data_IF_006483872436
#
_entry.id   IF_006483872436
#
_cell.length_a   1.000
_cell.length_b   1.000
_cell.length_c   1.000
_cell.angle_alpha   90.00
_cell.angle_beta   90.00
_cell.angle_gamma   90.00
#
_symmetry.space_group_name_H-M   'P 1'
#
loop_
_entity.id
_entity.type
_entity.pdbx_description
1 polymer ?
#
# COMPACT_ATOMS: atom_id res chain seq x y z
N UNK A 1 -16.25 22.97 -1.69
CA UNK A 1 -15.31 23.39 -1.08
C UNK A 1 -14.07 23.48 -2.22
N UNK A 2 -13.30 23.97 -2.23
CA UNK A 2 -11.90 24.77 -3.86
C UNK A 2 -11.03 23.48 -3.82
N UNK A 3 -10.82 22.94 -4.88
CA UNK A 3 -9.04 22.38 -5.18
C UNK A 3 -8.07 23.13 -4.56
N UNK A 4 -7.25 22.81 -3.95
CA UNK A 4 -5.55 23.48 -3.89
C UNK A 4 -5.21 23.59 -5.51
N UNK A 5 -4.95 24.81 -6.04
CA UNK A 5 -4.13 25.33 -7.18
C UNK A 5 -3.12 24.54 -7.40
N UNK A 6 -2.52 24.01 -8.35
CA UNK A 6 -1.17 23.67 -9.20
C UNK A 6 -0.18 24.87 -9.12
N UNK A 7 0.30 25.06 -7.76
CA UNK A 7 1.75 25.89 -7.77
C UNK A 7 2.58 25.59 -8.51
N UNK A 8 3.06 26.24 -9.13
CA UNK A 8 3.98 25.61 -10.79
C UNK A 8 5.32 26.91 -9.57
N UNK A 9 6.27 25.45 -9.39
CA UNK A 9 7.82 25.86 -8.50
C UNK A 9 8.63 26.71 -10.07
N UNK A 10 8.87 27.65 -9.69
CA UNK A 10 9.67 28.99 -10.01
C UNK A 10 10.94 28.49 -8.82
N UNK A 11 12.28 28.11 -9.25
CA UNK A 11 13.21 28.46 -8.74
C UNK A 11 13.59 27.61 -7.28
N UNK A 12 14.52 26.62 -7.49
CA UNK A 12 15.19 26.47 -6.09
C UNK A 12 14.81 25.30 -4.99
N UNK A 13 13.47 25.14 -4.29
CA UNK A 13 13.37 24.72 -3.56
C UNK A 13 14.01 23.01 -3.63
N UNK A 14 14.15 22.90 -2.80
CA UNK A 14 14.58 21.26 -2.22
C UNK A 14 13.15 20.66 -2.28
N UNK A 15 13.30 19.33 -3.07
CA UNK A 15 11.80 18.68 -2.95
C UNK A 15 11.68 18.21 -1.57
N UNK A 16 12.60 18.28 -0.76
CA UNK A 16 12.01 18.14 0.58
C UNK A 16 11.14 19.50 1.55
N UNK A 17 10.77 20.09 0.82
CA UNK A 17 9.79 21.56 1.42
C UNK A 17 8.44 20.73 1.29
N UNK A 18 7.77 20.10 0.41
CA UNK A 18 6.88 19.23 0.30
C UNK A 18 6.57 18.08 0.45
N UNK A 19 5.67 18.18 1.81
CA UNK A 19 5.63 16.91 2.66
C UNK A 19 4.32 16.41 0.86
N UNK A 20 5.05 15.93 -0.21
CA UNK A 20 4.37 16.12 -1.58
C UNK A 20 4.18 14.63 -1.30
N UNK A 21 3.10 13.68 -1.99
CA UNK A 21 2.44 12.33 -1.66
C UNK A 21 3.86 11.81 -2.76
N UNK A 22 4.58 10.53 -1.48
CA UNK A 22 5.56 9.78 -2.07
C UNK A 22 4.95 9.07 -3.05
N UNK A 23 5.52 8.85 -4.29
CA UNK A 23 5.29 8.30 -5.51
C UNK A 23 4.90 6.85 -5.07
N UNK A 24 5.10 6.28 -4.12
CA UNK A 24 4.56 4.82 -3.66
C UNK A 24 3.00 4.84 -3.02
N UNK A 25 2.74 6.02 -3.20
CA UNK A 25 1.50 5.65 -3.16
C UNK A 25 0.40 5.79 -4.25
N UNK A 26 -0.54 4.34 -4.41
CA UNK A 26 -0.86 4.09 -5.79
C UNK A 26 -2.80 3.83 -5.46
N UNK A 27 -2.55 4.06 -4.33
CA UNK A 27 -4.41 4.49 -4.12
C UNK A 27 -5.15 4.78 -5.02
N UNK A 28 -4.75 6.02 -5.80
CA UNK A 28 -5.48 6.42 -6.35
C UNK A 28 -5.81 5.93 -8.04
N UNK A 29 -5.11 4.44 -7.73
CA UNK A 29 -5.33 3.63 -9.02
C UNK A 29 -6.31 2.38 -8.58
N UNK A 30 -7.25 2.34 -7.23
CA UNK A 30 -7.67 1.61 -6.89
C UNK A 30 -8.91 2.50 -6.59
N UNK A 31 -9.34 3.83 -6.73
CA UNK A 31 -10.35 4.37 -6.25
C UNK A 31 -10.80 5.60 -7.32
N UNK A 32 -12.25 5.60 -8.02
CA UNK A 32 -12.46 7.11 -8.72
C UNK A 32 -12.37 7.95 -7.96
N UNK A 33 -11.44 9.07 -8.93
CA UNK A 33 -11.23 10.26 -8.30
C UNK A 33 -12.28 11.22 -7.99
N UNK A 34 -13.36 11.08 -8.10
CA UNK A 34 -13.94 11.43 -8.30
C UNK A 34 -15.77 11.34 -7.02
N UNK A 35 -15.02 9.72 -6.96
CA UNK A 35 -16.21 9.17 -5.63
C UNK A 35 -15.31 7.64 -4.86
N UNK A 36 -15.02 8.56 -3.57
CA UNK A 36 -13.49 7.80 -2.78
C UNK A 36 -14.76 5.94 -2.42
N UNK A 37 -15.60 5.85 -2.53
CA UNK A 37 -16.63 4.68 -2.50
C UNK A 37 -17.00 4.11 -3.43
N UNK A 38 -16.18 4.46 -4.80
CA UNK A 38 -16.33 3.44 -6.17
C UNK A 38 -14.75 3.03 -6.38
N UNK A 39 -14.62 1.63 -6.74
CA UNK A 39 -13.62 1.06 -6.85
C UNK A 39 -13.68 1.32 -8.28
N UNK A 40 -12.46 1.26 -8.85
CA UNK A 40 -11.85 1.28 -10.26
C UNK A 40 -11.93 -0.41 -10.90
N UNK A 41 -12.01 -0.32 -12.14
CA UNK A 41 -12.53 -1.51 -12.75
C UNK A 41 -11.02 -2.41 -12.38
N UNK A 42 -9.68 -1.69 -11.99
CA UNK A 42 -8.67 -2.91 -11.86
C UNK A 42 -8.91 -3.58 -10.04
N UNK A 43 -9.09 -2.03 -9.54
CA UNK A 43 -9.92 -2.69 -7.63
C UNK A 43 -11.41 -3.91 -7.78
N UNK A 44 -12.12 -3.40 -7.94
CA UNK A 44 -13.20 -4.41 -8.98
C UNK A 44 -13.08 -5.46 -9.21
N UNK A 45 -12.53 -6.01 -10.14
CA UNK A 45 -11.61 -7.14 -10.82
C UNK A 45 -11.27 -8.15 -9.66
N UNK A 46 -10.05 -7.26 -9.11
CA UNK A 46 -9.72 -7.80 -7.78
C UNK A 46 -10.54 -8.20 -6.76
N UNK A 47 -11.50 -7.31 -6.39
CA UNK A 47 -12.35 -8.16 -4.98
C UNK A 47 -12.91 -8.82 -5.96
N UNK A 48 -13.55 -9.01 -7.13
CA UNK A 48 -14.64 -10.13 -7.69
C UNK A 48 -13.97 -11.38 -7.33
N UNK A 49 -12.27 -11.66 -7.77
CA UNK A 49 -11.87 -12.92 -7.45
C UNK A 49 -11.74 -13.21 -6.29
N UNK A 50 -11.38 -12.36 -5.52
CA UNK A 50 -11.26 -12.88 -3.85
C UNK A 50 -12.79 -13.27 -3.16
N UNK A 51 -13.60 -12.53 -3.31
CA UNK A 51 -15.19 -12.82 -3.13
C UNK A 51 -15.84 -14.20 -3.59
N UNK A 52 -15.40 -14.75 -5.64
CA UNK A 52 -15.58 -15.37 -5.52
C UNK A 52 -14.88 -17.00 -5.41
N UNK A 53 -13.66 -16.68 -4.73
CA UNK A 53 -13.05 -17.58 -4.13
C UNK A 53 -13.32 -18.21 -2.71
N UNK A 54 -13.33 -16.95 -2.10
CA UNK A 54 -14.52 -17.30 -0.76
C UNK A 54 -16.02 -17.98 -0.81
N UNK A 55 -16.57 -17.56 -1.40
CA UNK A 55 -17.54 -18.14 -1.81
C UNK A 55 -17.80 -19.45 -1.85
N UNK A 56 -16.92 -20.04 -2.79
CA UNK A 56 -17.05 -21.58 -3.14
C UNK A 56 -16.11 -21.98 -2.61
N UNK A 57 -15.17 -21.52 -1.61
CA UNK A 57 -14.63 -22.59 -0.34
C UNK A 57 -15.64 -22.80 0.99
N UNK A 58 -16.24 -21.81 1.27
CA UNK A 58 -17.49 -21.90 2.13
C UNK A 58 -19.22 -22.42 1.85
N UNK A 59 -19.10 -22.44 0.33
CA UNK A 59 -19.70 -22.94 -0.12
C UNK A 59 -21.46 -21.84 0.42
N UNK A 60 -20.19 -20.96 0.33
CA UNK A 60 -21.82 -19.69 0.52
C UNK A 60 -22.88 -19.19 -0.54
N UNK A 61 -24.45 -19.29 -0.39
CA UNK A 61 -24.75 -18.33 -1.89
C UNK A 61 -26.22 -17.66 -0.73
N UNK A 62 -26.45 -16.57 -1.76
CA UNK A 62 -28.27 -15.82 -1.24
C UNK A 62 -29.09 -17.40 -1.68
N UNK A 63 -29.59 -17.95 -0.42
CA UNK A 63 -30.74 -18.77 -0.43
C UNK A 63 -31.89 -18.11 -0.50
N UNK A 64 -32.55 -16.68 -0.01
CA UNK A 64 -33.32 -16.17 0.00
C UNK A 64 -34.68 -16.68 0.88
N UNK A 65 -34.26 -17.33 1.82
CA UNK A 65 -35.48 -18.30 2.69
C UNK A 65 -35.69 -17.79 3.65
N UNK A 66 -36.43 -17.96 4.57
CA UNK A 66 -36.28 -17.71 6.03
C UNK A 66 -37.35 -16.56 6.94
N UNK A 67 -37.24 -16.64 7.83
CA UNK A 67 -37.65 -15.52 8.53
C UNK A 67 -37.05 -14.11 7.77
N UNK A 68 -37.29 -13.10 8.14
CA UNK A 68 -36.29 -11.78 7.96
C UNK A 68 -36.06 -11.21 9.24
N UNK A 69 -34.60 -11.04 9.28
CA UNK A 69 -33.49 -10.97 10.54
C UNK A 69 -32.98 -9.60 10.34
N UNK A 70 -32.61 -9.28 11.56
CA UNK A 70 -31.59 -8.24 11.41
C UNK A 70 -30.42 -8.53 12.61
N UNK A 71 -29.24 -8.37 12.08
CA UNK A 71 -28.20 -8.96 12.40
C UNK A 71 -26.59 -7.86 12.71
N UNK A 72 -26.23 -7.93 14.20
CA UNK A 72 -25.24 -7.10 14.07
C UNK A 72 -24.09 -7.11 14.31
N UNK A 73 -23.19 -6.77 13.43
CA UNK A 73 -22.07 -7.05 13.76
C UNK A 73 -20.72 -6.47 14.37
N UNK A 74 -20.79 -6.90 15.89
CA UNK A 74 -19.52 -6.23 16.97
C UNK A 74 -18.57 -5.79 16.33
N UNK A 75 -17.46 -5.35 17.16
CA UNK A 75 -15.82 -5.17 16.92
C UNK A 75 -15.65 -5.94 18.33
N UNK A 76 -14.79 -7.39 18.34
CA UNK A 76 -14.09 -7.80 19.39
C UNK A 76 -12.78 -7.85 19.90
N UNK A 77 -12.23 -6.69 19.18
CA UNK A 77 -10.84 -5.90 19.36
C UNK A 77 -11.29 -4.21 19.18
N UNK A 78 -9.73 -3.68 19.74
CA UNK A 78 -9.74 -2.41 19.08
C UNK A 78 -9.14 -2.41 17.76
N UNK A 79 -9.36 -1.49 16.80
CA UNK A 79 -8.65 -1.41 16.14
C UNK A 79 -8.77 -0.34 14.65
N UNK A 80 -8.60 -0.32 13.93
CA UNK A 80 -8.97 0.56 12.21
C UNK A 80 -9.88 -0.82 11.15
N UNK A 81 -11.27 -0.24 11.18
CA UNK A 81 -11.97 -0.88 10.42
C UNK A 81 -11.68 -0.32 8.85
N UNK A 82 -11.68 -2.08 7.73
CA UNK A 82 -11.56 -1.26 6.71
C UNK A 82 -12.43 -3.07 6.21
N UNK A 83 -12.48 -2.74 5.03
CA UNK A 83 -13.57 -3.56 3.79
C UNK A 83 -14.63 -3.55 3.56
N UNK A 84 -14.71 -1.96 3.39
CA UNK A 84 -16.25 -1.50 3.62
C UNK A 84 -16.91 -1.81 1.97
N UNK A 85 -16.08 -1.62 0.80
CA UNK A 85 -16.18 -1.60 -0.54
C UNK A 85 -15.90 -3.46 -0.62
N UNK A 86 -14.79 -3.95 -0.51
CA UNK A 86 -15.40 -5.61 -0.88
C UNK A 86 -16.55 -5.91 -0.42
N UNK A 87 -16.85 -5.77 0.75
CA UNK A 87 -18.18 -5.98 1.78
C UNK A 87 -20.23 -5.53 1.11
N UNK A 88 -19.54 -4.04 0.63
CA UNK A 88 -20.62 -3.74 -0.35
C UNK A 88 -20.80 -4.45 -1.35
N UNK A 89 -20.01 -4.88 -2.12
CA UNK A 89 -20.16 -5.75 -3.34
C UNK A 89 -20.56 -6.92 -3.29
N UNK A 90 -19.80 -7.67 -1.99
CA UNK A 90 -20.18 -8.96 -1.61
C UNK A 90 -21.93 -8.93 -1.36
N UNK A 91 -22.62 -7.93 -0.94
CA UNK A 91 -23.94 -7.74 -0.57
C UNK A 91 -24.55 -7.80 -2.36
N UNK A 92 -24.50 -6.30 -2.78
CA UNK A 92 -25.00 -6.39 -3.86
C UNK A 92 -24.74 -7.19 -5.30
N UNK A 93 -23.75 -7.92 -5.22
CA UNK A 93 -23.56 -9.06 -6.26
C UNK A 93 -23.73 -10.27 -5.95
N UNK A 94 -23.43 -10.46 -4.48
CA UNK A 94 -24.13 -12.22 -4.15
C UNK A 94 -25.28 -12.24 -3.63
N UNK A 95 -25.59 -11.17 -2.41
CA UNK A 95 -26.78 -11.56 -1.76
C UNK A 95 -27.50 -10.30 -1.75
N UNK A 96 -28.46 -10.85 -2.80
CA UNK A 96 -29.33 -8.98 -3.47
C UNK A 96 -30.46 -9.03 -2.69
N UNK A 97 -30.78 -10.40 -1.94
CA UNK A 97 -31.97 -10.43 -0.69
C UNK A 97 -31.26 -9.87 0.65
N UNK A 98 -30.82 -9.33 1.09
CA UNK A 98 -29.92 -8.66 1.78
C UNK A 98 -29.37 -7.27 1.57
N UNK A 99 -29.73 -6.70 2.77
CA UNK A 99 -28.98 -5.11 2.24
C UNK A 99 -28.21 -4.86 4.13
N UNK A 100 -27.32 -3.57 3.87
CA UNK A 100 -26.70 -3.38 5.01
C UNK A 100 -26.37 -2.36 5.22
N UNK A 101 -26.52 -1.96 6.37
CA UNK A 101 -25.84 -0.68 7.07
C UNK A 101 -25.17 -0.18 7.68
N UNK A 102 -24.06 0.53 7.34
CA UNK A 102 -22.70 1.20 8.07
C UNK A 102 -23.13 2.16 9.18
N UNK A 103 -22.77 1.52 10.38
CA UNK A 103 -22.27 2.69 11.75
C UNK A 103 -21.05 3.26 11.48
N UNK A 104 -19.71 2.61 11.20
CA UNK A 104 -18.98 3.54 11.19
C UNK A 104 -18.29 3.72 9.48
N UNK A 105 -17.45 4.64 9.27
CA UNK A 105 -16.68 4.69 7.70
C UNK A 105 -15.19 3.81 7.80
N UNK A 106 -15.01 3.60 6.48
CA UNK A 106 -13.74 3.03 6.16
C UNK A 106 -12.86 3.74 6.90
N UNK A 107 -11.87 3.19 7.79
CA UNK A 107 -11.11 3.92 8.61
C UNK A 107 -11.11 4.26 9.72
N UNK A 108 -12.22 4.24 9.95
CA UNK A 108 -12.69 4.73 11.42
C UNK A 108 -11.76 3.44 12.68
N UNK A 109 -11.45 4.41 13.73
CA UNK A 109 -11.13 2.96 14.98
C UNK A 109 -12.34 2.87 15.83
N UNK A 110 -12.28 1.67 16.50
CA UNK A 110 -13.03 0.90 16.56
C UNK A 110 -12.66 0.27 18.38
N UNK A 111 -13.46 -0.05 18.99
CA UNK A 111 -13.35 -0.66 20.44
C UNK A 111 -13.79 -1.66 20.85
N UNK A 112 -13.75 -2.23 21.33
CA UNK A 112 -14.49 -3.57 21.96
C UNK A 112 -15.71 -3.15 22.27
N UNK A 113 -16.80 -3.86 21.49
CA UNK A 113 -18.22 -3.82 21.71
C UNK A 113 -19.03 -2.97 20.88
N UNK A 114 -18.02 -2.28 20.20
CA UNK A 114 -18.60 -1.57 19.29
C UNK A 114 -19.61 -1.94 17.47
N UNK A 115 -20.68 -1.47 17.62
CA UNK A 115 -21.63 -1.90 16.24
C UNK A 115 -21.03 -1.20 15.05
N UNK A 116 -20.15 -1.73 14.27
CA UNK A 116 -19.90 -1.55 12.62
C UNK A 116 -20.72 -1.56 11.91
N UNK A 117 -21.93 -2.54 11.72
CA UNK A 117 -22.50 -3.09 10.29
C UNK A 117 -24.00 -3.41 11.00
N UNK A 118 -24.85 -3.57 10.51
CA UNK A 118 -26.26 -4.28 10.43
C UNK A 118 -26.31 -5.03 9.14
N UNK A 119 -26.89 -6.34 9.01
CA UNK A 119 -27.33 -6.67 7.92
C UNK A 119 -28.76 -7.47 7.83
N UNK A 120 -29.50 -6.71 7.12
CA UNK A 120 -30.56 -7.34 6.94
C UNK A 120 -31.29 -8.21 5.92
N UNK A 121 -31.79 -9.64 5.99
CA UNK A 121 -32.15 -10.41 5.07
C UNK A 121 -32.98 -11.43 5.42
N UNK A 122 -33.32 -12.55 4.69
CA UNK A 122 -34.07 -13.72 5.39
C UNK A 122 -32.56 -14.12 5.80
N UNK A 123 -33.53 -15.08 7.06
CA UNK A 123 -32.33 -16.01 7.93
C UNK A 123 -31.20 -16.76 7.33
N UNK A 124 -31.51 -17.27 6.32
CA UNK A 124 -30.57 -18.41 5.20
C UNK A 124 -29.48 -17.49 4.67
N UNK A 125 -29.75 -16.65 4.16
CA UNK A 125 -28.68 -15.60 3.45
C UNK A 125 -27.64 -15.46 4.26
N UNK A 126 -28.66 -14.28 5.52
CA UNK A 126 -27.38 -13.88 6.73
C UNK A 126 -26.90 -14.70 7.05
N UNK A 127 -27.06 -15.82 7.33
CA UNK A 127 -25.90 -16.73 7.79
C UNK A 127 -24.79 -17.53 7.03
N UNK A 128 -25.53 -17.56 5.66
CA UNK A 128 -24.63 -17.75 4.70
C UNK A 128 -23.62 -17.00 3.98
N UNK A 129 -23.86 -15.61 4.78
CA UNK A 129 -23.17 -14.65 4.38
C UNK A 129 -22.34 -14.23 5.38
N UNK A 130 -22.23 -14.66 6.92
CA UNK A 130 -21.92 -14.07 7.99
C UNK A 130 -19.97 -14.60 7.82
N UNK A 131 -19.87 -16.15 7.50
CA UNK A 131 -18.61 -16.41 7.95
C UNK A 131 -17.87 -15.57 6.44
N UNK A 132 -18.04 -15.22 5.33
CA UNK A 132 -17.27 -14.74 3.98
C UNK A 132 -17.31 -13.01 4.26
N UNK A 133 -18.13 -12.48 4.72
CA UNK A 133 -18.14 -11.49 6.00
C UNK A 133 -17.17 -10.95 6.67
N UNK A 134 -17.43 -11.39 7.65
CA UNK A 134 -16.23 -11.15 8.65
C UNK A 134 -14.71 -11.96 8.54
N UNK A 135 -14.58 -12.86 7.48
CA UNK A 135 -13.07 -12.93 7.27
C UNK A 135 -12.43 -11.76 6.75
N UNK A 136 -13.53 -11.25 5.21
CA UNK A 136 -12.98 -10.03 5.09
C UNK A 136 -12.65 -8.89 5.63
N UNK A 137 -13.89 -8.96 6.33
CA UNK A 137 -13.53 -7.35 7.59
C UNK A 137 -12.53 -7.61 8.40
N UNK A 138 -12.09 -8.88 9.00
CA UNK A 138 -11.42 -9.04 10.04
C UNK A 138 -10.56 -9.02 9.37
N UNK A 139 -9.77 -9.67 8.04
CA UNK A 139 -8.31 -9.30 7.74
C UNK A 139 -8.22 -8.29 7.22
N UNK A 140 -8.89 -7.39 6.54
CA UNK A 140 -8.39 -6.14 6.33
C UNK A 140 -8.48 -5.31 7.24
N UNK A 141 -9.21 -5.08 8.24
CA UNK A 141 -9.11 -4.84 9.56
C UNK A 141 -7.90 -5.06 10.65
N UNK A 142 -7.25 -5.63 10.37
CA UNK A 142 -6.50 -6.71 10.76
C UNK A 142 -5.10 -5.80 10.38
N UNK A 143 -4.68 -5.63 9.24
CA UNK A 143 -3.64 -5.43 8.34
C UNK A 143 -3.74 -3.26 8.45
N UNK A 144 -4.99 -3.29 8.40
CA UNK A 144 -5.16 -1.30 8.42
C UNK A 144 -4.83 -1.10 9.72
N UNK A 145 -5.07 -1.54 10.79
CA UNK A 145 -4.27 -1.71 12.43
C UNK A 145 -3.04 -1.77 12.31
N UNK A 146 -2.58 -2.69 11.65
CA UNK A 146 -1.17 -2.99 12.50
C UNK A 146 -0.26 -1.68 11.55
N UNK A 147 -0.57 -1.29 10.49
CA UNK A 147 -0.27 -0.75 9.50
C UNK A 147 -0.33 0.85 10.72
N UNK A 148 -1.36 0.68 10.69
CA UNK A 148 -1.63 1.93 11.60
C UNK A 148 -1.09 2.46 13.02
N UNK A 149 -0.19 1.54 13.34
CA UNK A 149 0.85 1.30 14.40
C UNK A 149 2.04 1.68 13.89
N UNK A 150 2.51 1.25 12.79
CA UNK A 150 3.57 1.13 12.26
C UNK A 150 3.81 2.47 11.75
N UNK A 151 2.60 3.31 11.36
CA UNK A 151 2.80 4.44 10.67
C UNK A 151 2.67 5.94 11.76
N UNK A 152 2.49 5.20 13.02
CA UNK A 152 2.43 6.45 14.39
C UNK A 152 3.80 5.89 14.88
N UNK A 153 4.39 4.68 14.46
CA UNK A 153 5.80 4.81 15.62
C UNK A 153 7.06 5.03 14.45
N UNK A 154 6.39 4.99 12.98
CA UNK A 154 8.24 5.38 12.41
C UNK A 154 7.69 7.18 12.16
N UNK A 155 6.72 7.75 12.46
CA UNK A 155 6.85 9.06 12.89
C UNK A 155 6.95 9.60 11.34
N UNK A 156 7.90 10.14 10.97
CA UNK A 156 7.80 11.09 9.50
C UNK A 156 8.34 10.10 8.44
N UNK A 157 8.97 8.87 8.10
CA UNK A 157 9.02 8.09 7.93
C UNK A 157 7.83 7.13 7.20
N UNK A 158 8.12 7.37 5.77
CA UNK A 158 6.32 6.63 4.90
C UNK A 158 6.85 4.97 5.24
N UNK A 159 5.61 4.51 5.69
CA UNK A 159 5.53 2.90 5.59
C UNK A 159 4.52 2.51 4.20
N UNK A 160 5.62 1.44 3.42
CA UNK A 160 4.89 0.48 2.75
C UNK A 160 4.91 -0.29 2.59
N UNK A 161 3.95 -1.27 1.66
CA UNK A 161 3.78 -2.21 1.77
C UNK A 161 4.59 -3.25 0.52
N UNK A 162 4.73 -4.48 0.53
CA UNK A 162 5.77 -4.96 -0.98
C UNK A 162 4.66 -5.64 -1.71
N UNK A 163 4.93 -6.42 -2.86
CA UNK A 163 3.97 -6.95 -3.69
C UNK A 163 3.98 -8.96 -2.88
N UNK A 164 4.72 -8.85 -1.66
CA UNK A 164 4.00 -10.06 -0.91
C UNK A 164 3.00 -9.87 -0.38
N UNK A 165 1.75 -10.22 -0.88
CA UNK A 165 0.66 -10.02 -0.23
C UNK A 165 -0.28 -11.54 -0.64
N UNK A 166 -0.86 -11.47 0.43
CA UNK A 166 -1.54 -13.03 0.63
C UNK A 166 -3.00 -12.57 -0.42
N UNK A 167 -4.29 -11.52 -0.17
CA UNK A 167 -5.07 -11.17 -1.35
C UNK A 167 -4.90 -10.37 -2.22
N UNK A 168 -3.61 -10.08 -2.72
CA UNK A 168 -3.65 -9.05 -3.37
C UNK A 168 -3.88 -7.58 -3.73
N UNK A 169 -4.76 -6.81 -4.44
CA UNK A 169 -4.50 -5.68 -4.06
C UNK A 169 -5.96 -5.12 -2.61
N UNK A 170 -6.58 -6.01 -2.43
CA UNK A 170 -7.17 -6.24 -1.03
C UNK A 170 -6.31 -5.85 -0.20
N UNK A 171 -5.16 -6.45 0.57
CA UNK A 171 -3.94 -6.45 1.13
C UNK A 171 -3.72 -4.99 1.11
N UNK A 172 -3.37 -4.13 -0.10
CA UNK A 172 -2.51 -3.15 -0.64
C UNK A 172 -3.51 -1.88 0.29
N UNK A 173 -4.72 -2.32 -0.53
CA UNK A 173 -6.11 -1.28 0.44
C UNK A 173 -5.97 -1.35 1.55
N UNK A 174 -6.02 -2.43 2.08
CA UNK A 174 -5.87 -1.81 3.73
C UNK A 174 -4.87 -1.30 4.41
N UNK A 175 -3.50 -1.42 3.61
CA UNK A 175 -2.22 -0.61 3.74
C UNK A 175 -2.60 1.08 3.71
N UNK A 176 -3.30 1.10 2.60
CA UNK A 176 -3.54 2.26 2.55
C UNK A 176 -4.51 3.04 3.69
N UNK A 177 -5.29 2.31 3.61
CA UNK A 177 -6.46 2.77 4.99
C UNK A 177 -5.83 2.64 6.08
N UNK A 178 -4.97 1.89 6.47
CA UNK A 178 -4.05 2.09 7.73
C UNK A 178 -3.17 3.17 7.74
N UNK A 179 -3.13 3.91 6.93
CA UNK A 179 -2.27 5.30 6.47
C UNK A 179 -0.89 5.04 5.69
N UNK A 180 -0.32 3.74 5.31
CA UNK A 180 0.58 3.13 4.89
C UNK A 180 0.14 3.61 2.80
N UNK A 181 1.56 3.62 2.41
CA UNK A 181 1.38 3.34 0.62
C UNK A 181 1.25 1.63 0.44
N UNK A 182 0.97 1.92 -0.67
CA UNK A 182 0.35 1.06 -1.26
C UNK A 182 1.59 0.11 -2.10
N UNK A 183 2.33 0.74 -2.36
CA UNK A 183 4.05 1.02 -3.22
C UNK A 183 3.43 0.36 -4.78
N UNK A 184 4.00 0.23 -5.75
CA UNK A 184 3.93 -0.35 -7.06
C UNK A 184 2.63 -1.46 -6.84
N UNK A 185 1.82 -1.80 -7.49
CA UNK A 185 0.51 -2.41 -7.30
C UNK A 185 0.74 -4.06 -7.67
N UNK A 186 1.73 -3.65 -9.16
CA UNK A 186 2.15 -5.13 -9.99
C UNK A 186 3.50 -4.60 -10.52
N UNK A 187 3.65 -5.12 -11.58
CA UNK A 187 4.99 -5.28 -11.95
C UNK A 187 5.25 -4.58 -13.01
N UNK A 188 4.40 -3.90 -13.87
CA UNK A 188 4.08 -3.22 -14.87
C UNK A 188 3.87 -1.30 -14.20
N UNK A 189 3.16 -1.50 -12.73
CA UNK A 189 3.24 0.09 -12.37
C UNK A 189 4.16 0.86 -12.53
N UNK A 190 5.03 0.31 -11.85
CA UNK A 190 6.53 0.82 -11.67
C UNK A 190 7.64 0.20 -11.90
N UNK A 191 8.92 0.49 -12.81
CA UNK A 191 9.61 0.27 -13.01
C UNK A 191 10.73 0.15 -12.42
N UNK A 192 11.56 -1.23 -11.92
CA UNK A 192 12.22 -1.66 -11.14
C UNK A 192 13.32 -2.03 -11.87
N UNK A 193 14.59 -1.95 -11.22
CA UNK A 193 15.77 -2.13 -11.97
C UNK A 193 16.44 -2.77 -10.67
N UNK A 194 16.65 -4.33 -10.44
CA UNK A 194 17.16 -4.79 -9.87
C UNK A 194 18.64 -5.39 -9.94
N UNK A 195 19.05 -6.03 -8.99
CA UNK A 195 20.53 -7.15 -9.31
C UNK A 195 20.26 -7.99 -10.17
N UNK A 196 19.76 -8.34 -10.22
CA UNK A 196 19.37 -9.56 -11.72
C UNK A 196 19.24 -8.98 -13.01
N UNK A 197 18.60 -8.24 -12.94
CA UNK A 197 18.04 -7.05 -14.40
C UNK A 197 19.67 -6.45 -14.73
N UNK A 198 20.58 -6.10 -13.92
CA UNK A 198 22.01 -5.94 -14.09
C UNK A 198 22.65 -6.57 -14.50
N UNK A 199 23.19 -8.09 -13.90
CA UNK A 199 23.65 -9.51 -14.42
C UNK A 199 23.15 -9.69 -15.62
N UNK A 200 21.69 -9.75 -16.31
CA UNK A 200 21.34 -10.22 -17.21
C UNK A 200 22.09 -9.24 -18.60
N UNK A 201 22.10 -7.84 -18.09
CA UNK A 201 22.67 -6.68 -19.06
C UNK A 201 24.30 -6.47 -18.89
N UNK A 202 24.95 -7.32 -18.08
CA UNK A 202 25.98 -7.17 -17.92
C UNK A 202 26.86 -7.53 -19.11
N UNK A 203 26.39 -8.71 -19.62
CA UNK A 203 27.04 -9.61 -20.49
C UNK A 203 27.65 -8.65 -21.77
N UNK A 204 27.12 -7.35 -22.24
CA UNK A 204 27.38 -7.35 -23.32
C UNK A 204 28.16 -5.77 -23.15
N UNK A 205 28.71 -5.57 -22.07
CA UNK A 205 29.35 -3.94 -21.67
C UNK A 205 30.73 -3.86 -21.52
N UNK A 206 31.64 -3.65 -22.32
CA UNK A 206 33.00 -3.28 -22.77
C UNK A 206 33.64 -2.63 -21.31
N UNK A 207 32.66 -1.60 -20.93
CA UNK A 207 33.06 -0.18 -20.41
C UNK A 207 31.86 0.31 -19.36
N UNK A 208 31.60 -0.13 -18.65
CA UNK A 208 30.69 1.19 -17.63
C UNK A 208 29.80 0.18 -16.02
N UNK A 209 29.59 1.02 -15.28
CA UNK A 209 28.81 0.54 -14.31
C UNK A 209 27.41 -0.25 -14.67
N UNK A 210 27.12 -1.17 -14.12
CA UNK A 210 25.64 -2.17 -14.52
C UNK A 210 24.84 -1.00 -14.85
N UNK A 211 25.17 -0.57 -13.45
CA UNK A 211 23.71 0.58 -13.29
C UNK A 211 23.37 1.43 -14.33
N UNK A 212 24.79 1.93 -14.22
CA UNK A 212 24.82 3.27 -15.27
C UNK A 212 24.80 3.14 -16.34
N UNK A 213 24.72 1.91 -17.07
CA UNK A 213 24.08 1.09 -18.76
C UNK A 213 22.32 1.02 -18.42
N UNK A 214 22.34 0.51 -17.20
CA UNK A 214 20.43 0.47 -16.80
C UNK A 214 19.82 1.65 -16.73
N UNK A 215 20.15 2.45 -16.17
CA UNK A 215 19.74 4.00 -16.14
C UNK A 215 19.07 4.57 -17.53
N UNK A 216 20.30 4.21 -18.25
CA UNK A 216 20.80 4.87 -19.66
C UNK A 216 19.73 4.38 -20.45
N UNK A 217 19.08 2.92 -20.45
CA UNK A 217 18.28 2.34 -20.91
C UNK A 217 16.76 2.90 -20.80
N UNK A 218 16.78 3.49 -19.81
CA UNK A 218 15.16 3.48 -19.40
C UNK A 218 14.48 4.47 -20.31
N UNK A 219 13.74 4.10 -21.10
CA UNK A 219 12.98 5.39 -21.68
C UNK A 219 11.76 5.77 -20.68
N UNK A 220 12.34 7.18 -20.77
CA UNK A 220 11.82 8.44 -19.82
C UNK A 220 10.56 8.91 -19.68
N UNK A 221 9.99 8.78 -21.01
CA UNK A 221 8.68 9.63 -22.17
C UNK A 221 7.57 7.82 -21.86
N UNK A 222 8.09 6.20 -21.91
CA UNK A 222 7.23 5.30 -22.15
C UNK A 222 7.22 4.85 -20.51
N UNK A 223 8.06 5.14 -19.57
CA UNK A 223 7.93 4.68 -18.86
C UNK A 223 6.69 5.30 -17.63
N UNK A 224 6.30 4.65 -16.76
CA UNK A 224 5.86 4.03 -15.45
C UNK A 224 6.02 5.62 -14.62
N UNK A 225 5.21 5.42 -13.45
CA UNK A 225 5.00 6.92 -12.77
C UNK A 225 5.82 7.08 -11.74
N UNK A 226 6.73 6.15 -11.98
CA UNK A 226 7.99 6.47 -10.86
C UNK A 226 9.40 5.31 -10.88
N UNK A 227 10.38 5.74 -11.15
CA UNK A 227 11.99 4.19 -11.10
C UNK A 227 12.24 3.87 -10.10
N UNK A 228 12.49 2.84 -9.87
CA UNK A 228 12.96 2.19 -8.30
C UNK A 228 14.40 1.60 -8.66
N UNK A 229 15.44 1.77 -8.62
CA UNK A 229 16.71 1.44 -8.56
C UNK A 229 16.87 0.37 -6.90
N UNK A 230 17.20 -0.62 -7.00
CA UNK A 230 17.49 -1.69 -5.82
C UNK A 230 19.46 -1.04 -5.74
N UNK A 231 19.45 -0.75 -4.79
CA UNK A 231 21.04 -1.35 -4.56
C UNK A 231 21.53 -1.48 -2.76
N UNK A 232 22.74 -2.22 -2.94
CA UNK A 232 23.03 -2.88 -1.31
C UNK A 232 24.00 -2.23 -1.19
N UNK A 233 24.61 -1.20 -1.49
CA UNK A 233 25.27 -0.34 -0.68
C UNK A 233 25.79 1.24 -1.35
N UNK A 234 26.22 1.95 -0.61
CA UNK A 234 26.35 3.52 -0.61
C UNK A 234 27.07 4.03 -1.50
N UNK A 235 27.91 3.41 -2.61
CA UNK A 235 28.76 3.38 -3.50
C UNK A 235 27.68 3.52 -5.00
N UNK A 236 26.70 2.19 -5.32
CA UNK A 236 25.90 1.88 -5.94
C UNK A 236 24.83 3.33 -5.67
N UNK A 237 24.20 3.51 -4.46
CA UNK A 237 23.40 4.62 -4.20
C UNK A 237 23.77 5.94 -4.68
N UNK A 238 25.44 6.03 -5.05
CA UNK A 238 25.77 7.24 -5.26
C UNK A 238 25.70 7.14 -6.81
N UNK A 239 26.48 6.29 -7.52
CA UNK A 239 25.83 5.99 -8.90
C UNK A 239 25.02 6.39 -9.66
N UNK A 240 23.93 5.61 -8.91
CA UNK A 240 22.27 6.05 -9.25
C UNK A 240 21.78 7.22 -9.41
N UNK A 241 22.57 8.00 -8.46
CA UNK A 241 21.58 9.36 -8.11
C UNK A 241 22.00 10.37 -9.02
N UNK A 242 23.94 10.04 -9.00
CA UNK A 242 24.84 10.66 -9.95
C UNK A 242 24.13 10.91 -11.91
N UNK A 243 24.17 9.05 -11.84
CA UNK A 243 23.18 9.04 -13.38
C UNK A 243 22.05 9.54 -13.10
N UNK A 244 20.74 9.64 -13.10
CA UNK A 244 19.73 10.14 -13.20
C UNK A 244 20.11 11.20 -12.89
N UNK A 245 20.55 12.22 -12.07
CA UNK A 245 20.53 13.96 -12.44
C UNK A 245 20.93 14.26 -13.14
N UNK A 246 21.93 13.66 -13.88
CA UNK A 246 22.61 14.02 -15.27
C UNK A 246 21.37 13.88 -16.44
N UNK A 247 21.05 12.83 -16.25
CA UNK A 247 19.79 12.78 -16.97
C UNK A 247 18.80 13.82 -17.29
N UNK A 248 18.14 13.99 -15.76
CA UNK A 248 17.36 14.96 -15.90
C UNK A 248 17.54 16.39 -16.00
N UNK A 249 18.95 16.90 -15.74
CA UNK A 249 19.49 17.80 -15.92
C UNK A 249 19.29 18.12 -17.70
N UNK A 250 19.83 16.99 -18.15
CA UNK A 250 20.22 17.20 -20.02
C UNK A 250 18.49 17.28 -20.57
N UNK A 251 17.26 16.59 -20.04
CA UNK A 251 16.28 16.57 -20.39
C UNK A 251 15.34 18.22 -19.78
N UNK A 252 16.30 18.86 -18.55
CA UNK A 252 15.27 19.60 -17.65
C UNK A 252 13.83 19.22 -17.38
N UNK A 253 14.28 17.75 -16.77
CA UNK A 253 13.19 17.25 -15.69
C UNK A 253 13.91 17.18 -14.14
N UNK A 254 12.83 16.84 -13.68
CA UNK A 254 12.99 17.13 -11.87
C UNK A 254 12.35 15.98 -10.97
N UNK A 255 12.33 15.22 -11.97
CA UNK A 255 11.59 13.89 -11.16
C UNK A 255 12.63 13.14 -10.19
N UNK A 256 12.53 12.79 -8.80
CA UNK A 256 13.67 12.15 -8.48
C UNK A 256 13.71 10.46 -8.51
N UNK A 257 14.50 10.12 -8.85
CA UNK A 257 14.50 8.57 -8.66
C UNK A 257 14.58 7.75 -6.96
N UNK A 258 13.46 6.49 -7.25
CA UNK A 258 13.72 5.94 -5.57
C UNK A 258 14.98 5.09 -5.51
N UNK A 259 16.01 5.36 -4.73
CA UNK A 259 16.95 4.75 -4.36
C UNK A 259 16.69 3.50 -3.23
N UNK A 260 16.38 2.18 -3.56
CA UNK A 260 15.99 1.24 -2.43
C UNK A 260 17.53 0.62 -1.84
N UNK A 261 17.37 0.74 -1.03
CA UNK A 261 18.58 0.45 -0.27
C UNK A 261 18.62 -1.01 0.51
N UNK A 262 18.87 -2.28 -0.30
CA UNK A 262 18.50 -3.48 0.27
C UNK A 262 19.04 -4.12 1.15
N UNK A 263 18.85 -4.56 2.48
CA UNK A 263 19.34 -4.99 3.22
C UNK A 263 20.65 -4.12 3.86
N UNK A 264 20.76 -2.52 4.31
CA UNK A 264 21.63 -2.48 4.27
C UNK A 264 21.44 -2.02 5.82
N UNK A 265 20.72 -1.88 6.36
CA UNK A 265 20.05 -1.77 7.67
C UNK A 265 20.23 -0.35 8.42
N UNK A 266 19.24 0.38 8.79
CA UNK A 266 19.59 1.72 9.41
C UNK A 266 20.60 2.40 9.82
N UNK A 267 22.06 2.51 9.71
CA UNK A 267 22.91 2.69 10.18
C UNK A 267 23.85 3.22 9.00
N UNK A 268 23.91 2.19 7.81
CA UNK A 268 24.31 2.34 7.10
C UNK A 268 23.52 2.92 6.08
N UNK A 269 22.26 3.28 5.89
CA UNK A 269 21.20 4.34 5.23
C UNK A 269 21.39 5.56 5.50
N UNK A 270 21.46 5.81 7.16
CA UNK A 270 21.81 7.05 7.23
C UNK A 270 22.83 8.02 6.91
N UNK A 271 24.33 6.71 6.51
CA UNK A 271 25.85 7.19 6.01
C UNK A 271 25.73 7.72 4.66
N UNK A 272 24.35 6.88 4.40
CA UNK A 272 24.27 7.00 2.45
C UNK A 272 23.42 8.27 2.15
N UNK A 273 22.59 8.50 2.87
CA UNK A 273 21.84 9.79 2.96
C UNK A 273 22.80 10.99 3.50
N UNK A 274 23.60 11.17 4.18
CA UNK A 274 25.08 12.05 4.54
C UNK A 274 25.70 12.05 3.38
N UNK A 275 25.98 11.43 3.00
CA UNK A 275 27.38 10.81 1.52
C UNK A 275 26.19 11.63 0.53
N UNK A 276 25.05 11.21 0.07
CA UNK A 276 24.08 12.04 -1.02
C UNK A 276 24.24 13.73 -0.53
N UNK A 277 24.08 13.52 0.58
CA UNK A 277 23.71 14.98 1.06
C UNK A 277 25.38 16.01 0.36
N UNK A 278 26.53 15.57 1.06
CA UNK A 278 27.33 15.72 1.13
C UNK A 278 28.06 16.28 -0.91
N UNK A 279 27.58 15.26 -1.04
CA UNK A 279 28.03 15.46 -3.10
C UNK A 279 26.61 15.96 -3.24
N UNK A 280 25.67 16.51 -3.12
CA UNK A 280 24.74 17.62 -3.44
C UNK A 280 23.95 16.74 -4.60
N UNK A 281 23.83 15.15 -4.50
CA UNK A 281 22.81 14.54 -4.73
C UNK A 281 21.47 14.24 -4.38
N UNK A 282 21.44 14.09 -3.21
CA UNK A 282 20.27 13.74 -2.47
C UNK A 282 18.22 14.62 -3.14
N UNK A 283 19.01 15.63 -3.22
CA UNK A 283 17.17 16.00 -4.17
C UNK A 283 16.76 15.20 -5.40
N UNK A 284 18.01 14.70 -5.84
CA UNK A 284 17.44 13.70 -6.91
C UNK A 284 16.90 12.38 -6.78
N UNK A 285 16.52 12.06 -5.33
CA UNK A 285 16.51 10.63 -5.34
C UNK A 285 15.22 10.70 -3.69
N UNK A 286 14.62 9.71 -3.63
CA UNK A 286 14.09 9.17 -2.45
C UNK A 286 14.45 8.07 -2.16
N UNK A 287 15.04 8.38 -0.61
CA UNK A 287 15.74 6.61 -0.10
C UNK A 287 14.48 5.49 0.31
N UNK A 288 14.59 4.36 -0.03
CA UNK A 288 13.43 3.55 0.70
C UNK A 288 14.61 2.63 1.27
N UNK A 289 14.16 2.10 2.40
CA UNK A 289 14.87 1.23 3.51
C UNK A 289 13.91 -0.56 3.11
N UNK A 290 14.48 -1.14 3.03
CA UNK A 290 13.95 -2.39 2.45
C UNK A 290 14.84 -3.91 3.19
N UNK A 291 14.30 -4.89 3.48
CA UNK A 291 14.96 -6.33 3.58
C UNK A 291 14.92 -6.55 5.04
N UNK A 292 13.93 -7.17 5.51
CA UNK A 292 13.71 -8.19 6.54
C UNK A 292 13.31 -7.05 7.98
N UNK A 293 12.97 -5.92 7.58
CA UNK A 293 12.20 -4.70 8.64
C UNK A 293 11.45 -4.74 9.46
N UNK A 294 11.34 -5.35 10.67
CA UNK A 294 10.49 -5.65 11.74
C UNK A 294 9.81 -4.33 12.33
N UNK A 295 8.87 -4.49 13.15
CA UNK A 295 8.49 -3.85 13.98
C UNK A 295 9.17 -3.05 15.42
N UNK A 296 10.11 -3.99 15.73
CA UNK A 296 11.03 -3.67 16.63
C UNK A 296 12.05 -2.59 16.02
N UNK A 297 12.58 -2.37 15.09
CA UNK A 297 13.16 -1.71 13.96
C UNK A 297 12.98 -0.22 14.11
N UNK A 298 11.66 -0.24 14.15
CA UNK A 298 10.96 1.29 13.60
C UNK A 298 11.49 2.45 14.02
N UNK A 299 12.10 2.72 15.43
CA UNK A 299 12.42 3.29 16.36
C UNK A 299 14.29 3.98 15.46
N UNK A 300 14.66 2.68 15.42
CA UNK A 300 16.34 2.84 14.84
C UNK A 300 16.16 3.21 13.38
N UNK A 301 15.04 3.10 12.97
CA UNK A 301 14.80 3.52 11.57
C UNK A 301 14.00 4.81 11.15
N UNK A 302 13.46 5.19 12.11
CA UNK A 302 13.53 6.81 12.33
C UNK A 302 14.07 7.59 12.96
N UNK A 303 15.29 7.60 13.96
CA UNK A 303 16.38 7.97 14.09
C UNK A 303 17.31 8.32 13.08
N UNK A 304 17.93 6.84 12.92
CA UNK A 304 19.23 6.63 12.00
C UNK A 304 19.54 7.04 10.91
N UNK A 305 18.03 6.61 10.38
CA UNK A 305 18.40 5.98 8.33
C UNK A 305 17.93 6.75 7.29
N UNK A 306 17.92 7.85 7.86
CA UNK A 306 17.93 9.23 6.68
C UNK A 306 17.08 8.61 5.90
N UNK A 307 16.26 8.14 5.78
CA UNK A 307 15.20 7.64 4.75
C UNK A 307 14.03 8.22 4.39
N UNK A 308 13.14 8.48 3.76
CA UNK A 308 11.75 8.96 3.05
C UNK A 308 10.94 8.06 3.38
N UNK A 309 11.10 6.85 3.18
CA UNK A 309 9.85 5.23 3.12
C UNK A 309 10.93 3.93 3.73
N UNK A 310 9.86 3.52 4.29
CA UNK A 310 10.53 2.38 4.62
C UNK A 310 9.29 1.26 3.88
N UNK A 311 10.07 0.18 2.86
CA UNK A 311 9.03 -0.90 2.85
C UNK A 311 9.06 -2.33 3.84
N UNK A 312 8.12 -2.79 4.01
CA UNK A 312 8.25 -4.00 4.40
C UNK A 312 6.83 -5.29 4.29
N UNK A 313 7.21 -5.95 4.29
CA UNK A 313 6.13 -7.14 4.17
C UNK A 313 4.98 -7.49 5.81
N UNK A 314 5.97 -7.20 6.43
CA UNK A 314 5.15 -7.52 7.61
C UNK A 314 4.16 -6.95 7.68
N UNK A 315 3.64 -5.57 7.74
CA UNK A 315 2.51 -4.99 7.87
C UNK A 315 1.18 -5.46 7.13
N UNK A 316 1.10 -6.32 6.50
CA UNK A 316 0.30 -7.50 5.73
C UNK A 316 0.39 -9.16 6.10
N UNK A 317 1.94 -9.27 5.92
CA UNK A 317 2.16 -10.82 6.03
C UNK A 317 1.44 -11.07 7.80
N UNK A 318 2.07 -10.29 8.40
CA UNK A 318 2.32 -10.68 9.79
C UNK A 318 1.32 -10.10 10.45
N UNK A 319 -0.05 -9.37 9.90
CA UNK A 319 -0.87 -9.00 10.97
C UNK A 319 -1.70 -10.03 11.14
N UNK A 320 -2.42 -9.91 12.23
CA UNK A 320 -3.44 -10.77 13.41
C UNK A 320 -4.73 -9.98 12.06
N UNK A 321 -5.54 -11.09 12.24
CA UNK A 321 -7.22 -10.64 12.33
C UNK A 321 -8.00 -9.71 13.26
N UNK A 322 -8.59 -8.65 13.18
CA UNK A 322 -9.78 -7.87 13.68
C UNK A 322 -10.37 -8.83 14.24
N UNK A 323 -10.80 -8.94 15.28
CA UNK A 323 -11.94 -9.90 15.47
C UNK A 323 -13.27 -9.13 15.80
N UNK A 324 -14.10 -9.75 14.87
CA UNK A 324 -15.43 -9.67 14.76
C UNK A 324 -16.78 -10.63 14.91
N UNK A 325 -17.49 -10.45 15.61
CA UNK A 325 -18.86 -11.27 15.82
C UNK A 325 -20.06 -11.02 15.62
N UNK A 326 -21.08 -11.79 14.50
CA UNK A 326 -22.46 -11.42 14.29
C UNK A 326 -23.42 -11.77 14.89
N UNK A 327 -24.19 -11.10 15.42
CA UNK A 327 -25.35 -11.57 16.83
C UNK A 327 -26.56 -11.29 15.60
N UNK A 328 -27.74 -12.49 15.90
CA UNK A 328 -29.25 -12.34 15.47
C UNK A 328 -29.61 -11.39 16.15
N UNK A 329 -30.62 -10.24 15.95
CA UNK A 329 -31.80 -9.39 16.77
C UNK A 329 -32.63 -10.19 16.00
N UNK A 330 -33.62 -10.45 17.04
CA UNK A 330 -35.02 -10.55 16.63
C UNK A 330 -35.58 -9.31 16.70
N UNK A 331 -36.31 -9.12 15.63
CA UNK A 331 -37.54 -8.28 14.88
C UNK A 331 -38.30 -7.69 15.94
#
# INVERSE_FOLDING_TARGET
MTLPETRTIQGGASVRGAVGILPHDRSHLLIDSDNSEIPTDLFRESIMRWLNAHLSDDLASDIGHGEMVVSMVYAKGSGVVCGKIPICILIEEFFPSCSIDWFVGEGARVSVGDVVLSLRGPSTSVLSCERVLLNILGRMSGIATLTSEWVREAGRVGIACTRKTSWGLLDKWAVHIGGGLTHRLSRSDALMIKENDLKVNSSDIESGHPISSAISSVDMDANATFTVIEVQDSSQAIVAAREWSEIQKSRNGIEPVVVLLDNMGPSACGRTDEELKSLGLRDWCILEGSGGIKREDLGSWASDGGVDVISSSEVNMNSGILDYSMLLGRS
#
